data_IF_792746922001
#
_entry.id   IF_792746922001
#
_cell.length_a   1.000
_cell.length_b   1.000
_cell.length_c   1.000
_cell.angle_alpha   90.00
_cell.angle_beta   90.00
_cell.angle_gamma   90.00
#
_symmetry.space_group_name_H-M   'P 1'
#
loop_
_entity.id
_entity.type
_entity.pdbx_description
1 polymer ?
#
# COMPACT_ATOMS: atom_id res chain seq x y z
N UNK A 1 -10.26 -3.69 -0.34
CA UNK A 1 -11.08 -3.50 -1.34
C UNK A 1 -12.59 -2.85 -0.98
N UNK A 2 -13.21 -1.84 -1.51
CA UNK A 2 -14.44 -2.18 -0.63
C UNK A 2 -15.64 -2.81 -1.11
N UNK A 3 -16.06 -3.61 -0.64
CA UNK A 3 -17.99 -4.45 -0.54
C UNK A 3 -18.10 -3.66 -1.23
N UNK A 4 -18.80 -3.48 -2.19
CA UNK A 4 -19.65 -2.66 -3.32
C UNK A 4 -21.35 -3.32 -2.70
N UNK A 5 -21.79 -2.51 -1.90
CA UNK A 5 -23.28 -2.60 -1.28
C UNK A 5 -24.17 -1.95 -2.19
N UNK A 6 -25.13 -2.59 -3.15
CA UNK A 6 -26.03 -2.22 -3.74
C UNK A 6 -27.76 -2.50 -3.11
N UNK A 7 -28.25 -1.89 -3.61
CA UNK A 7 -29.70 -2.18 -3.01
C UNK A 7 -30.79 -2.59 -4.23
N UNK A 8 -31.16 -4.03 -4.50
CA UNK A 8 -31.56 -4.55 -5.78
C UNK A 8 -32.90 -5.12 -5.02
N UNK A 9 -34.17 -4.72 -5.71
CA UNK A 9 -35.55 -5.13 -5.03
C UNK A 9 -35.73 -4.97 -3.46
N UNK A 10 -34.93 -4.13 -2.91
CA UNK A 10 -34.60 -4.13 -1.45
C UNK A 10 -34.14 -4.73 -0.60
N UNK A 11 -33.67 -5.98 -1.43
CA UNK A 11 -32.03 -6.73 -1.09
C UNK A 11 -31.05 -5.75 -0.89
N UNK A 12 -30.12 -6.00 -0.04
CA UNK A 12 -28.59 -5.43 -0.28
C UNK A 12 -28.24 -6.63 -0.28
N UNK A 13 -27.43 -6.01 -1.47
CA UNK A 13 -26.13 -7.22 -1.83
C UNK A 13 -24.77 -6.60 -1.40
N UNK A 14 -24.11 -7.41 -0.87
CA UNK A 14 -22.40 -7.16 -1.21
C UNK A 14 -21.47 -8.43 -2.15
N UNK A 15 -20.83 -7.14 -2.79
CA UNK A 15 -20.14 -7.85 -3.24
C UNK A 15 -18.62 -7.30 -4.02
N UNK A 16 -17.35 -8.01 -4.02
CA UNK A 16 -15.94 -7.50 -3.96
C UNK A 16 -15.90 -7.40 -5.34
N UNK A 17 -15.19 -5.58 -5.58
CA UNK A 17 -15.28 -5.42 -6.73
C UNK A 17 -14.33 -6.31 -7.67
N UNK A 18 -13.62 -6.89 -7.12
CA UNK A 18 -12.96 -8.29 -7.99
C UNK A 18 -13.52 -9.22 -8.61
N UNK A 19 -15.10 -9.28 -8.08
CA UNK A 19 -16.17 -10.05 -8.99
C UNK A 19 -17.29 -9.83 -9.87
N UNK A 20 -16.90 -8.01 -9.94
CA UNK A 20 -17.77 -7.57 -10.98
C UNK A 20 -16.61 -7.73 -12.12
N UNK A 21 -17.71 -7.77 -13.22
CA UNK A 21 -17.66 -7.43 -14.60
C UNK A 21 -17.25 -5.98 -15.00
N UNK A 22 -16.29 -5.16 -15.46
CA UNK A 22 -16.02 -3.64 -15.94
C UNK A 22 -17.66 -3.43 -15.76
N UNK A 23 -17.79 -3.78 -17.18
CA UNK A 23 -19.41 -3.24 -17.30
C UNK A 23 -20.87 -3.14 -15.57
N UNK A 24 -20.73 -3.91 -15.39
CA UNK A 24 -21.46 -4.04 -13.90
C UNK A 24 -20.31 -3.15 -13.18
N UNK A 25 -19.31 -2.61 -13.03
CA UNK A 25 -18.74 -1.80 -11.88
C UNK A 25 -19.07 -0.29 -12.46
N UNK A 26 -18.94 -0.29 -14.13
CA UNK A 26 -19.03 1.01 -14.26
C UNK A 26 -20.97 1.47 -14.38
N UNK A 27 -21.30 0.53 -13.81
CA UNK A 27 -23.38 0.72 -13.38
C UNK A 27 -23.49 1.12 -12.29
N UNK A 28 -22.62 1.19 -11.14
CA UNK A 28 -22.17 2.61 -10.00
C UNK A 28 -22.08 3.47 -10.24
N UNK A 29 -23.21 3.91 -9.09
CA UNK A 29 -22.98 6.04 -9.05
C UNK A 29 -23.12 6.39 -10.77
N UNK A 30 -23.20 7.60 -10.47
CA UNK A 30 -23.30 8.36 -11.42
C UNK A 30 -23.13 7.97 -12.93
N UNK A 31 -24.00 8.79 -13.88
CA UNK A 31 -23.81 7.89 -15.15
C UNK A 31 -23.49 8.64 -16.09
N UNK A 32 -22.68 8.37 -17.20
CA UNK A 32 -22.14 8.60 -18.15
C UNK A 32 -23.24 9.76 -19.13
N UNK A 33 -23.86 9.00 -19.23
CA UNK A 33 -24.68 9.04 -19.89
C UNK A 33 -26.43 9.90 -19.17
N UNK A 34 -26.66 11.10 -20.43
CA UNK A 34 -27.55 11.94 -19.51
C UNK A 34 -29.30 11.18 -19.47
N UNK A 35 -29.41 11.11 -18.59
CA UNK A 35 -30.96 10.18 -18.00
C UNK A 35 -30.57 8.93 -17.38
N UNK A 36 -29.52 8.38 -17.67
CA UNK A 36 -29.83 6.82 -17.11
C UNK A 36 -28.83 6.86 -15.50
N UNK A 37 -29.81 6.16 -14.75
CA UNK A 37 -29.51 5.79 -13.48
C UNK A 37 -28.39 4.93 -13.20
N UNK A 38 -27.73 5.06 -12.67
CA UNK A 38 -26.60 3.71 -12.30
C UNK A 38 -27.61 3.40 -10.82
N UNK A 39 -26.69 1.84 -10.25
CA UNK A 39 -26.58 1.54 -9.00
C UNK A 39 -26.45 2.27 -7.67
N UNK A 40 -27.11 2.41 -6.88
CA UNK A 40 -26.73 3.44 -5.78
C UNK A 40 -25.66 2.46 -4.81
N UNK A 41 -24.36 3.22 -4.83
CA UNK A 41 -23.29 2.81 -4.00
C UNK A 41 -24.11 3.03 -2.58
N UNK A 42 -23.85 1.84 -1.00
CA UNK A 42 -24.15 2.04 0.36
C UNK A 42 -22.78 1.87 0.70
N UNK A 43 -23.03 2.19 2.26
CA UNK A 43 -21.50 2.24 2.74
C UNK A 43 -21.96 2.11 4.09
N UNK A 44 -21.00 0.87 4.91
CA UNK A 44 -21.51 0.27 5.89
C UNK A 44 -20.36 0.95 6.83
N UNK A 45 -20.96 1.25 8.00
CA UNK A 45 -19.84 1.57 9.43
C UNK A 45 -19.37 0.80 9.97
N UNK A 46 -18.37 0.71 11.00
CA UNK A 46 -17.65 -0.04 11.45
C UNK A 46 -19.02 -0.73 12.82
N UNK A 47 -20.10 -0.07 12.87
CA UNK A 47 -20.96 -0.75 13.97
C UNK A 47 -22.04 -1.31 13.33
N UNK A 48 -21.62 -1.73 11.80
CA UNK A 48 -22.81 -2.22 11.02
C UNK A 48 -23.92 -1.67 10.49
N UNK A 49 -23.82 -0.38 10.48
CA UNK A 49 -24.99 0.74 9.97
C UNK A 49 -24.77 0.49 8.10
N UNK A 50 -26.15 0.75 7.19
CA UNK A 50 -25.79 0.81 6.22
C UNK A 50 -26.27 2.16 5.84
N UNK A 51 -25.91 2.85 4.86
CA UNK A 51 -25.96 4.13 4.54
C UNK A 51 -25.43 4.31 3.10
N UNK A 52 -26.53 4.82 2.83
CA UNK A 52 -26.71 5.77 1.01
C UNK A 52 -24.89 6.28 1.57
N UNK A 53 -24.07 6.08 0.01
CA UNK A 53 -23.45 7.12 -0.23
C UNK A 53 -23.68 8.20 -1.11
N UNK A 54 -23.46 9.27 -0.60
CA UNK A 54 -23.87 10.47 -0.64
C UNK A 54 -22.55 11.49 -0.09
N UNK A 55 -22.68 12.28 -1.53
CA UNK A 55 -21.02 13.20 -1.00
C UNK A 55 -22.07 14.62 -2.44
N UNK A 56 -21.09 16.08 -2.05
CA UNK A 56 -21.87 17.34 -2.32
C UNK A 56 -21.82 16.97 -3.87
N UNK A 57 -20.34 16.28 -4.71
CA UNK A 57 -19.98 16.51 -5.64
C UNK A 57 -19.54 15.48 -6.28
N UNK A 58 -20.52 14.86 -7.28
CA UNK A 58 -19.90 12.82 -7.82
C UNK A 58 -19.73 12.77 -9.05
N UNK A 59 -18.94 11.62 -9.51
CA UNK A 59 -18.81 12.14 -11.06
C UNK A 59 -18.79 10.37 -11.46
N UNK A 60 -19.03 9.41 -12.77
CA UNK A 60 -19.05 8.66 -13.47
C UNK A 60 -17.82 7.85 -12.86
N UNK A 61 -18.04 6.81 -12.41
CA UNK A 61 -16.43 6.36 -12.32
C UNK A 61 -15.72 5.32 -13.78
N UNK A 62 -14.62 5.56 -13.93
CA UNK A 62 -13.45 5.76 -15.18
C UNK A 62 -12.58 4.39 -14.48
N UNK A 63 -12.42 3.85 -15.70
CA UNK A 63 -10.49 3.32 -16.21
C UNK A 63 -9.31 4.12 -15.77
N UNK A 64 -8.70 3.42 -15.38
CA UNK A 64 -7.16 3.61 -15.61
C UNK A 64 -7.13 4.93 -16.98
N UNK A 65 -7.08 4.01 -17.75
CA UNK A 65 -7.31 4.41 -19.47
C UNK A 65 -7.35 6.12 -19.60
N UNK A 66 -9.48 5.94 -19.12
CA UNK A 66 -9.89 7.20 -19.32
C UNK A 66 -9.40 8.31 -18.53
N UNK A 67 -8.93 7.88 -17.30
CA UNK A 67 -8.10 8.72 -16.26
C UNK A 67 -6.89 9.57 -17.21
N UNK A 68 -6.32 8.36 -17.42
CA UNK A 68 -5.26 9.00 -18.38
C UNK A 68 -5.65 9.97 -19.50
N UNK A 69 -6.44 9.10 -20.45
CA UNK A 69 -6.68 10.60 -21.31
C UNK A 69 -7.91 11.78 -21.41
N UNK A 70 -8.22 11.80 -19.97
CA UNK A 70 -9.21 12.88 -19.27
C UNK A 70 -8.62 13.83 -18.82
N UNK A 71 -7.67 13.64 -17.93
CA UNK A 71 -6.83 14.23 -16.68
C UNK A 71 -5.81 14.92 -17.76
N UNK A 72 -5.95 16.44 -17.48
CA UNK A 72 -4.59 17.41 -18.11
C UNK A 72 -3.31 17.26 -18.01
N UNK A 73 -2.84 16.71 -19.43
CA UNK A 73 -1.69 16.35 -19.81
C UNK A 73 -0.34 16.61 -19.09
N UNK A 74 -0.47 17.62 -18.55
CA UNK A 74 0.66 18.31 -17.46
C UNK A 74 1.10 17.35 -16.14
N UNK A 75 -0.27 17.07 -15.38
CA UNK A 75 -0.07 16.41 -14.25
C UNK A 75 0.21 15.07 -14.32
N UNK A 76 0.75 14.61 -13.57
CA UNK A 76 1.19 13.25 -13.02
C UNK A 76 0.21 12.57 -12.09
N UNK A 77 0.47 11.13 -11.93
CA UNK A 77 -0.26 10.55 -11.51
C UNK A 77 0.63 9.39 -10.02
N UNK A 78 0.08 9.54 -8.65
CA UNK A 78 0.02 8.68 -8.26
C UNK A 78 -0.66 7.43 -7.76
N UNK A 79 -0.52 6.30 -8.66
CA UNK A 79 -1.03 5.22 -8.44
C UNK A 79 -0.86 4.35 -7.18
N UNK A 80 -1.84 4.35 -6.80
CA UNK A 80 -1.78 3.69 -5.69
C UNK A 80 -2.90 2.08 -5.94
N UNK A 81 -2.34 0.70 -6.20
CA UNK A 81 -2.19 -0.22 -6.34
C UNK A 81 -2.84 -1.16 -5.05
N UNK A 82 -4.39 -1.21 -5.04
CA UNK A 82 -5.30 -1.55 -3.98
C UNK A 82 -5.86 -2.72 -4.37
N UNK A 83 -5.48 -3.59 -2.99
CA UNK A 83 -5.88 -4.88 -3.15
C UNK A 83 -6.69 -5.70 -1.52
N UNK A 84 -7.40 -6.49 -1.76
CA UNK A 84 -8.33 -6.69 -0.68
C UNK A 84 -7.49 -7.20 0.82
N UNK A 85 -7.33 -6.54 1.30
CA UNK A 85 -6.61 -7.03 2.52
C UNK A 85 -7.02 -8.67 3.38
N UNK A 86 -8.74 -8.73 3.08
CA UNK A 86 -9.03 -9.98 3.71
C UNK A 86 -8.33 -11.64 2.43
N UNK A 87 -7.77 -11.07 1.79
CA UNK A 87 -7.14 -12.64 0.30
C UNK A 87 -5.86 -12.30 0.62
N UNK A 88 -4.95 -13.29 0.83
CA UNK A 88 -3.77 -14.21 0.10
C UNK A 88 -3.64 -14.55 -1.16
N UNK A 89 -3.18 -13.10 -1.86
CA UNK A 89 -3.15 -12.90 -3.17
C UNK A 89 -2.04 -14.15 -3.69
N UNK A 90 -2.05 -15.00 -4.74
CA UNK A 90 -0.71 -16.00 -5.28
C UNK A 90 0.21 -14.62 -5.66
N UNK A 91 1.32 -15.44 -6.18
CA UNK A 91 2.55 -14.36 -6.58
C UNK A 91 2.03 -14.16 -8.09
N UNK A 92 1.80 -15.56 -8.59
CA UNK A 92 1.63 -15.50 -9.94
C UNK A 92 -0.10 -14.37 -10.63
N UNK A 93 -1.01 -14.79 -9.72
CA UNK A 93 -2.06 -13.40 -9.83
C UNK A 93 -1.37 -12.53 -9.43
N UNK A 94 -1.15 -11.89 -8.94
CA UNK A 94 -0.27 -10.67 -8.41
C UNK A 94 0.23 -10.02 -9.71
N UNK A 95 1.45 -10.74 -10.36
CA UNK A 95 2.05 -10.63 -11.52
C UNK A 95 0.85 -10.45 -12.54
N UNK A 96 0.23 -11.32 -13.06
CA UNK A 96 -0.84 -10.83 -14.08
C UNK A 96 -1.66 -9.54 -14.70
N UNK A 97 -2.62 -9.55 -12.90
CA UNK A 97 -2.82 -8.19 -12.36
C UNK A 97 -1.88 -6.49 -12.86
N UNK A 98 -0.89 -6.93 -12.24
CA UNK A 98 0.64 -5.62 -12.22
C UNK A 98 0.71 -5.73 -14.07
N UNK A 99 1.12 -6.58 -14.60
CA UNK A 99 0.94 -6.47 -16.16
C UNK A 99 0.03 -5.86 -16.52
N UNK A 100 -1.25 -5.97 -16.44
CA UNK A 100 -2.39 -5.44 -17.29
C UNK A 100 -2.43 -4.12 -16.82
N UNK A 101 -1.97 -3.45 -15.45
CA UNK A 101 -1.85 -1.99 -15.09
C UNK A 101 -0.68 -1.35 -15.96
N UNK A 102 0.24 -2.43 -15.58
CA UNK A 102 1.55 -1.45 -16.84
C UNK A 102 1.28 -1.55 -17.98
N UNK A 103 0.72 -2.63 -18.69
CA UNK A 103 0.42 -2.04 -20.24
C UNK A 103 -0.53 -1.06 -20.14
N UNK A 104 -1.42 -0.69 -19.86
CA UNK A 104 -1.94 0.63 -19.64
C UNK A 104 -1.42 1.88 -19.25
N UNK A 105 -0.52 1.39 -18.64
CA UNK A 105 0.28 3.24 -18.02
C UNK A 105 1.60 3.45 -19.54
N UNK A 106 2.18 2.58 -19.78
CA UNK A 106 3.03 2.56 -20.67
C UNK A 106 2.77 2.67 -22.25
N UNK A 107 1.36 2.53 -22.27
CA UNK A 107 0.21 2.93 -23.66
C UNK A 107 -0.26 4.20 -23.41
N UNK A 108 -0.40 4.77 -22.63
CA UNK A 108 -1.43 5.72 -21.82
C UNK A 108 -0.43 6.79 -21.16
N UNK A 109 0.19 7.03 -20.22
CA UNK A 109 1.44 7.74 -19.56
C UNK A 109 1.97 9.07 -20.25
N UNK A 110 1.94 8.28 -21.67
CA UNK A 110 3.04 9.46 -22.60
C UNK A 110 4.17 10.63 -22.02
N UNK A 111 4.82 10.08 -21.22
CA UNK A 111 5.35 10.66 -20.73
C UNK A 111 5.11 11.36 -19.47
N UNK A 112 4.27 11.76 -19.21
CA UNK A 112 3.62 11.69 -17.61
C UNK A 112 4.50 11.24 -16.30
N UNK A 113 5.33 11.91 -15.48
CA UNK A 113 5.31 11.65 -14.41
C UNK A 113 4.27 10.50 -13.49
N UNK A 114 4.93 9.03 -12.90
CA UNK A 114 4.08 8.36 -12.58
C UNK A 114 4.81 7.97 -11.25
N UNK A 115 4.12 7.39 -10.18
CA UNK A 115 4.50 7.06 -9.29
C UNK A 115 3.81 5.88 -8.20
N UNK A 116 4.06 4.51 -8.51
CA UNK A 116 3.39 3.53 -7.84
C UNK A 116 3.72 3.28 -6.63
N UNK A 117 2.45 2.94 -5.67
CA UNK A 117 2.38 2.85 -4.34
C UNK A 117 1.60 1.65 -3.86
N UNK A 118 1.54 1.34 -2.79
CA UNK A 118 0.82 0.09 -2.55
C UNK A 118 1.09 -0.14 -0.77
N UNK A 119 -0.19 -0.41 0.03
CA UNK A 119 0.25 -0.71 1.38
C UNK A 119 0.56 -1.94 1.47
N UNK A 120 0.46 -2.74 0.37
CA UNK A 120 0.84 -4.16 0.37
C UNK A 120 1.99 -4.75 -0.30
N UNK A 121 2.95 -4.85 0.43
CA UNK A 121 4.02 -5.13 0.29
C UNK A 121 4.76 -5.89 -0.71
N UNK A 122 3.64 -7.40 -1.39
CA UNK A 122 4.23 -8.38 -2.18
C UNK A 122 3.61 -7.52 -3.53
N UNK A 123 2.96 -6.44 -3.66
CA UNK A 123 2.00 -6.17 -4.72
C UNK A 123 3.66 -4.35 -4.98
N UNK A 124 3.78 -3.97 -4.41
CA UNK A 124 4.83 -3.44 -4.31
C UNK A 124 6.21 -3.40 -5.11
N UNK A 125 6.87 -4.91 -4.16
CA UNK A 125 7.90 -4.99 -4.95
C UNK A 125 7.86 -6.22 -6.44
N UNK A 126 6.64 -6.58 -6.21
CA UNK A 126 6.38 -7.52 -7.54
C UNK A 126 6.30 -6.20 -8.99
N UNK A 127 5.43 -5.21 -8.83
CA UNK A 127 5.92 -4.19 -9.68
C UNK A 127 7.26 -3.22 -9.55
N UNK A 128 7.81 -2.82 -8.63
CA UNK A 128 9.40 -2.86 -8.73
C UNK A 128 10.19 -3.82 -9.39
N UNK A 129 10.24 -4.80 -9.75
CA UNK A 129 10.79 -5.75 -10.28
C UNK A 129 10.35 -5.75 -11.59
N UNK A 130 9.06 -5.72 -11.79
CA UNK A 130 7.93 -5.54 -13.97
C UNK A 130 8.27 -4.67 -14.44
N UNK A 131 8.93 -3.88 -13.47
CA UNK A 131 9.24 -2.40 -14.58
C UNK A 131 10.72 -1.19 -13.79
N UNK A 132 11.09 -0.84 -14.49
CA UNK A 132 12.38 0.04 -13.63
C UNK A 132 11.99 2.02 -14.12
N UNK A 133 11.07 1.80 -14.97
CA UNK A 133 10.55 3.42 -15.36
C UNK A 133 10.08 4.54 -14.33
N UNK A 134 9.22 3.76 -13.31
CA UNK A 134 8.89 4.67 -12.45
C UNK A 134 9.05 4.20 -11.25
N UNK A 135 9.08 5.28 -10.37
CA UNK A 135 9.00 5.17 -8.96
C UNK A 135 8.58 4.27 -8.15
N UNK A 136 8.46 3.13 -7.19
CA UNK A 136 7.47 2.65 -6.63
C UNK A 136 7.90 3.08 -4.93
N UNK A 137 7.00 3.02 -4.18
CA UNK A 137 6.90 3.34 -2.61
C UNK A 137 5.82 2.25 -1.89
N UNK A 138 6.64 2.43 -0.91
CA UNK A 138 5.41 1.94 0.23
C UNK A 138 4.78 2.74 0.86
N UNK A 139 3.24 2.37 1.40
CA UNK A 139 2.52 3.13 2.35
C UNK A 139 2.57 1.92 3.05
N UNK A 140 2.20 3.29 4.87
CA UNK A 140 2.43 2.79 5.79
C UNK A 140 1.88 3.91 6.59
N UNK A 141 0.65 3.18 8.07
CA UNK A 141 -0.23 4.32 8.52
C UNK A 141 0.42 4.03 9.53
N UNK A 142 2.10 3.59 10.04
CA UNK A 142 2.58 3.60 10.98
C UNK A 142 2.25 2.53 12.05
N UNK A 143 1.55 1.89 11.95
CA UNK A 143 0.71 0.40 12.71
C UNK A 143 -0.22 0.74 13.69
N UNK A 144 -1.31 1.70 13.26
CA UNK A 144 -2.46 2.35 13.91
C UNK A 144 -3.36 1.48 13.64
N UNK A 145 -3.73 0.31 12.57
CA UNK A 145 -4.52 -0.34 12.28
C UNK A 145 -3.47 -2.05 11.99
N UNK A 146 -4.91 -2.71 12.13
CA UNK A 146 -4.44 -4.72 12.42
C UNK A 146 -4.90 -4.88 11.15
N UNK A 147 -4.43 -5.66 10.78
CA UNK A 147 -4.79 -6.33 9.47
C UNK A 147 -4.59 -7.68 9.43
N UNK A 148 -5.46 -8.76 8.59
CA UNK A 148 -5.40 -10.01 8.37
C UNK A 148 -4.33 -10.56 8.25
N UNK A 149 -3.93 -10.15 7.18
CA UNK A 149 -2.22 -10.26 6.78
C UNK A 149 -1.03 -10.02 7.96
N UNK A 150 -1.02 -11.26 9.15
CA UNK A 150 0.27 -10.89 10.25
C UNK A 150 0.99 -10.27 9.77
N UNK A 151 1.88 -10.32 8.67
CA UNK A 151 2.83 -9.62 8.08
C UNK A 151 3.00 -8.03 7.90
N UNK A 152 1.36 -7.73 8.30
CA UNK A 152 1.23 -5.89 8.55
C UNK A 152 0.84 -5.97 10.17
N UNK A 153 1.44 -6.75 10.80
CA UNK A 153 0.61 -6.01 12.23
C UNK A 153 2.15 -6.30 13.33
N UNK A 154 1.86 -5.04 14.12
CA UNK A 154 2.75 -5.20 15.39
C UNK A 154 3.31 -5.92 16.22
N UNK A 155 1.98 -6.62 16.41
CA UNK A 155 2.23 -7.35 18.01
C UNK A 155 2.24 -8.83 17.73
N UNK A 156 3.49 -9.18 18.27
CA UNK A 156 4.55 -10.44 18.43
C UNK A 156 4.56 -11.66 17.48
N UNK A 157 5.71 -11.85 17.21
CA UNK A 157 6.96 -12.97 16.50
C UNK A 157 7.19 -13.35 15.22
N UNK A 158 6.08 -12.87 14.15
CA UNK A 158 6.55 -13.13 12.65
C UNK A 158 6.49 -11.48 11.93
N UNK A 159 7.41 -11.62 10.90
CA UNK A 159 7.72 -10.80 9.95
C UNK A 159 7.02 -9.36 10.03
N UNK A 160 7.53 -8.44 10.11
CA UNK A 160 6.40 -7.05 10.16
C UNK A 160 6.74 -6.28 8.87
N UNK A 161 6.25 -6.30 7.97
CA UNK A 161 6.91 -5.53 6.86
C UNK A 161 6.12 -3.98 7.14
N UNK A 162 6.63 -3.13 7.24
CA UNK A 162 5.78 -1.31 7.41
C UNK A 162 5.01 -1.12 8.40
N UNK A 163 4.78 -2.12 8.95
CA UNK A 163 3.69 -1.71 10.63
C UNK A 163 4.51 -0.48 11.49
N UNK A 164 5.76 -0.24 11.68
CA UNK A 164 6.24 1.05 12.05
C UNK A 164 6.80 1.76 10.97
N UNK A 165 7.39 3.28 11.00
CA UNK A 165 7.77 3.97 10.39
C UNK A 165 9.30 3.87 9.81
N UNK A 166 10.03 3.52 10.94
CA UNK A 166 11.43 2.66 11.18
C UNK A 166 11.52 1.63 10.25
N UNK A 167 10.72 0.67 10.53
CA UNK A 167 10.81 -0.54 9.49
C UNK A 167 10.68 -0.74 8.15
N UNK A 168 9.39 0.64 7.67
CA UNK A 168 9.27 0.44 6.72
C UNK A 168 10.27 0.98 6.03
N UNK A 169 11.10 2.43 6.57
CA UNK A 169 12.23 2.89 6.17
C UNK A 169 13.59 1.94 5.91
N UNK A 170 13.30 0.45 6.97
CA UNK A 170 14.64 -0.06 6.91
C UNK A 170 14.45 -1.44 5.60
N UNK A 171 13.05 -1.65 5.31
CA UNK A 171 12.83 -3.02 4.50
C UNK A 171 12.81 -2.31 2.83
N UNK A 172 12.19 -1.04 3.08
CA UNK A 172 12.17 0.03 1.34
C UNK A 172 13.63 -0.21 0.99
N UNK A 173 14.88 -0.06 2.09
CA UNK A 173 16.31 0.03 1.89
C UNK A 173 16.60 -1.49 1.08
N UNK A 174 16.05 -2.82 2.09
CA UNK A 174 16.74 -3.73 1.70
C UNK A 174 16.34 -4.20 0.67
N UNK A 175 14.84 -4.07 0.21
CA UNK A 175 14.29 -4.77 -1.32
C UNK A 175 14.27 -3.79 -2.52
N UNK A 176 15.05 -2.76 -2.27
CA UNK A 176 15.53 -1.53 -3.05
C UNK A 176 14.13 -0.81 -3.97
N UNK A 177 13.36 -0.46 -2.71
CA UNK A 177 12.12 -0.06 -3.32
C UNK A 177 12.44 1.72 -2.82
N UNK A 178 12.23 2.54 -3.70
CA UNK A 178 12.31 3.59 -3.66
C UNK A 178 12.03 4.58 -2.94
N UNK A 179 11.45 4.25 -1.42
CA UNK A 179 10.94 5.18 -0.87
C UNK A 179 9.66 4.60 0.15
N UNK A 180 9.27 5.45 1.01
CA UNK A 180 8.03 5.43 1.86
C UNK A 180 7.08 6.60 1.81
N UNK A 181 5.77 6.47 1.77
CA UNK A 181 4.72 7.40 2.20
C UNK A 181 3.93 7.11 2.97
N UNK A 182 4.50 8.13 4.15
CA UNK A 182 3.68 8.06 5.91
C UNK A 182 2.57 9.66 5.98
N UNK A 183 2.16 8.96 6.23
CA UNK A 183 0.93 10.38 7.39
C UNK A 183 2.06 11.28 7.55
N UNK A 184 2.75 10.72 9.43
CA UNK A 184 3.57 11.19 10.46
C UNK A 184 5.10 11.70 9.71
N UNK A 185 5.06 12.95 9.49
CA UNK A 185 6.26 13.74 8.80
C UNK A 185 7.01 14.05 9.83
N UNK A 186 6.99 13.49 10.96
CA UNK A 186 7.85 13.56 12.43
C UNK A 186 8.43 12.47 12.34
N UNK A 187 7.76 11.65 12.04
CA UNK A 187 7.86 9.61 12.72
C UNK A 187 9.00 9.10 11.39
N UNK A 188 8.95 9.86 10.14
CA UNK A 188 9.77 9.57 9.42
C UNK A 188 10.99 10.41 9.15
N UNK A 189 10.75 11.30 9.63
CA UNK A 189 12.29 11.91 9.80
C UNK A 189 13.11 11.75 10.89
N UNK A 190 12.50 10.80 11.68
CA UNK A 190 13.52 10.49 12.67
C UNK A 190 13.66 8.66 12.66
N UNK A 191 13.08 8.22 11.92
CA UNK A 191 13.43 6.82 11.17
C UNK A 191 14.42 7.42 10.16
N UNK A 192 14.51 7.74 9.33
CA UNK A 192 15.56 8.54 8.21
C UNK A 192 16.46 8.64 8.91
N UNK A 193 17.10 9.61 10.07
CA UNK A 193 17.65 10.45 10.42
C UNK A 193 18.52 9.33 11.35
N UNK A 194 17.66 8.38 12.17
CA UNK A 194 18.63 6.91 12.88
C UNK A 194 19.06 6.43 11.60
N UNK A 195 18.54 5.99 10.79
CA UNK A 195 19.23 5.02 9.26
C UNK A 195 20.95 5.70 9.10
N UNK A 196 20.27 7.04 9.38
CA UNK A 196 21.80 7.83 8.63
C UNK A 196 22.79 7.97 9.23
N UNK A 197 22.70 7.46 10.67
CA UNK A 197 23.96 7.51 11.62
C UNK A 197 24.98 6.78 11.05
N UNK A 198 25.93 7.37 10.93
CA UNK A 198 27.32 5.98 10.77
C UNK A 198 27.31 5.13 11.91
N UNK A 199 27.47 3.96 11.82
CA UNK A 199 27.36 2.63 12.57
C UNK A 199 29.05 2.93 13.28
N UNK A 200 29.34 3.13 14.46
CA UNK A 200 30.51 3.41 15.13
C UNK A 200 30.86 2.04 15.56
N UNK A 201 31.42 1.00 14.88
CA UNK A 201 32.26 0.16 15.13
C UNK A 201 32.94 0.41 16.55
N UNK A 202 32.26 0.52 17.96
CA UNK A 202 33.29 -0.11 18.85
C UNK A 202 32.71 -0.92 19.41
N UNK A 203 33.47 -2.36 19.80
CA UNK A 203 33.62 -3.44 19.86
C UNK A 203 34.38 -2.56 21.68
N UNK A 204 33.80 -2.38 22.38
CA UNK A 204 34.55 -2.04 24.15
C UNK A 204 33.77 -2.66 24.98
N UNK A 205 34.20 -3.18 25.88
CA UNK A 205 33.06 -3.75 27.16
C UNK A 205 32.54 -3.13 28.16
N UNK A 206 31.72 -3.54 28.92
CA UNK A 206 31.28 -2.75 30.19
C UNK A 206 32.07 -2.27 31.16
N UNK A 207 31.63 -0.75 31.71
CA UNK A 207 31.71 -0.08 32.80
C UNK A 207 30.29 0.59 32.92
N UNK A 208 29.59 0.26 34.34
CA UNK A 208 28.70 1.34 34.94
C UNK A 208 29.04 2.18 35.84
N UNK A 209 28.40 2.95 35.05
CA UNK A 209 28.40 4.36 36.07
C UNK A 209 26.65 4.56 36.16
N UNK A 210 26.40 5.24 37.61
CA UNK A 210 24.72 5.29 37.78
C UNK A 210 25.06 6.72 37.45
N UNK A 211 23.98 7.30 37.13
CA UNK A 211 24.00 9.23 37.21
C UNK A 211 22.27 9.08 36.50
N UNK A 212 21.63 9.85 37.52
CA UNK A 212 20.34 9.78 36.97
C UNK A 212 19.79 11.26 35.89
N UNK A 213 19.72 10.97 35.10
CA UNK A 213 18.87 11.77 33.83
C UNK A 213 18.22 10.96 33.16
N UNK A 214 17.06 11.90 33.00
CA UNK A 214 15.82 11.35 31.80
C UNK A 214 16.10 10.15 31.06
N UNK A 215 15.36 9.36 30.94
CA UNK A 215 15.18 8.51 29.67
C UNK A 215 15.50 8.80 28.28
N UNK A 216 16.31 8.82 27.75
CA UNK A 216 16.56 9.40 25.70
C UNK A 216 16.62 7.52 25.70
N UNK A 217 15.65 7.00 25.47
CA UNK A 217 15.84 5.47 25.03
C UNK A 217 16.35 5.94 23.95
N UNK A 218 17.76 5.20 23.31
CA UNK A 218 18.10 5.33 22.16
C UNK A 218 17.83 4.17 21.55
N UNK A 219 16.87 4.62 20.77
CA UNK A 219 16.79 3.34 19.64
C UNK A 219 17.55 3.00 18.50
N UNK A 220 18.19 2.51 19.06
CA UNK A 220 19.02 1.38 17.61
C UNK A 220 18.24 1.07 16.55
N UNK A 221 18.76 1.34 15.46
CA UNK A 221 18.60 0.29 14.19
C UNK A 221 17.75 -1.03 14.66
N UNK A 222 16.22 -0.59 13.68
CA UNK A 222 15.17 -1.69 14.53
C UNK A 222 15.55 -3.16 14.25
N UNK A 223 15.78 -3.83 15.85
CA UNK A 223 16.32 -5.11 16.38
C UNK A 223 15.45 -6.30 15.18
N UNK A 224 15.85 -6.60 14.39
CA UNK A 224 15.56 -7.92 13.87
C UNK A 224 15.85 -9.13 14.25
N UNK A 225 15.06 -10.00 14.83
CA UNK A 225 15.43 -11.42 14.96
C UNK A 225 16.74 -11.88 14.08
N UNK A 226 17.16 -13.20 14.78
CA UNK A 226 18.24 -13.95 13.33
C UNK A 226 16.98 -14.43 12.38
N UNK A 227 16.01 -14.68 13.13
CA UNK A 227 14.69 -15.74 11.90
C UNK A 227 14.33 -14.37 11.42
N UNK A 228 13.79 -13.30 11.61
CA UNK A 228 13.28 -12.63 10.41
C UNK A 228 14.22 -12.06 9.46
N UNK A 229 15.93 -11.82 10.07
CA UNK A 229 16.69 -11.81 9.22
C UNK A 229 17.11 -12.53 8.28
N UNK A 230 16.79 -13.79 8.68
CA UNK A 230 16.67 -14.74 7.83
C UNK A 230 15.43 -14.92 6.72
N UNK A 231 14.53 -15.07 7.20
CA UNK A 231 13.25 -14.72 6.15
C UNK A 231 13.26 -13.10 5.05
N UNK A 232 14.01 -12.47 5.82
CA UNK A 232 14.20 -11.09 4.82
C UNK A 232 14.92 -11.54 3.89
N UNK A 233 16.41 -12.04 4.34
CA UNK A 233 17.53 -12.96 2.84
C UNK A 233 16.99 -13.92 2.42
N UNK A 234 15.41 -14.68 2.64
CA UNK A 234 15.18 -16.13 2.03
C UNK A 234 14.18 -15.22 0.81
N UNK A 235 13.72 -14.26 1.20
CA UNK A 235 12.78 -13.54 0.19
C UNK A 235 13.84 -12.76 -0.67
N UNK A 236 14.97 -12.25 0.08
CA UNK A 236 15.79 -11.90 -1.43
C UNK A 236 16.14 -12.52 -2.64
N UNK A 237 16.66 -14.18 -2.62
CA UNK A 237 16.85 -14.99 -3.30
C UNK A 237 15.79 -15.92 -3.99
N UNK A 238 14.49 -15.72 -3.17
CA UNK A 238 13.60 -16.09 -4.26
C UNK A 238 13.09 -15.35 -5.39
N UNK A 239 13.83 -14.30 -5.18
CA UNK A 239 12.66 -12.95 -5.53
C UNK A 239 14.33 -12.73 -6.65
N UNK A 240 15.20 -13.70 -6.80
CA UNK A 240 15.83 -13.55 -8.25
C UNK A 240 15.78 -14.53 -9.23
N UNK A 241 15.21 -15.69 -8.91
CA UNK A 241 14.62 -16.66 -10.38
C UNK A 241 13.21 -16.32 -11.19
N UNK A 242 13.47 -15.08 -11.31
CA UNK A 242 12.34 -15.08 -12.34
C UNK A 242 13.01 -14.77 -14.11
#
# INVERSE_FOLDING_TARGET
MGIESSREDGIVMEKRVTELSLSEFLCYGPQKEVGKEGKHLLRKSKDGNITEWNVETDDSLCTLQEAFEQVEPSLGFNIELKFDDSVLYQQDYLIHVLQAILDVVFGYAKGRSIIFSSFQSDAALLVKKLQDKYPVYFLTNGGTEIFLDVRRNSRSHEIVLGSNVSEAVYIQHLMGIDGVIVDLVQEITEAVFDLMKPTTNNIEEESLSQGDDENIKLKTKPQFSQKELSFLLKLIPQLIQI
#
